data_IF_334318149613
#
_entry.id   IF_334318149613
#
_cell.length_a   1.000
_cell.length_b   1.000
_cell.length_c   1.000
_cell.angle_alpha   90.00
_cell.angle_beta   90.00
_cell.angle_gamma   90.00
#
_symmetry.space_group_name_H-M   'P 1'
#
loop_
_entity.id
_entity.type
_entity.pdbx_description
1 polymer ?
#
# COMPACT_ATOMS: atom_id res chain seq x y z
N UNK A 1 11.34 -4.89 18.54
CA UNK A 1 10.85 -3.28 17.77
C UNK A 1 9.58 -3.70 18.42
N UNK A 2 9.17 -3.03 18.82
CA UNK A 2 7.48 -2.62 18.72
C UNK A 2 6.76 -2.45 18.17
N UNK A 3 5.78 -3.11 17.11
CA UNK A 3 4.96 -2.44 16.36
C UNK A 3 3.75 -2.11 16.98
N UNK A 4 3.28 -0.38 16.47
CA UNK A 4 2.03 -0.15 16.66
C UNK A 4 0.88 -0.88 15.71
N UNK A 5 0.48 -2.37 16.42
CA UNK A 5 -0.64 -2.39 14.95
C UNK A 5 -1.84 -1.46 14.45
N UNK A 6 -2.00 -0.78 15.88
CA UNK A 6 -3.32 -0.02 15.59
C UNK A 6 -3.16 1.06 14.23
N UNK A 7 -1.85 1.44 14.19
CA UNK A 7 -1.18 2.28 13.53
C UNK A 7 -0.71 1.95 12.27
N UNK A 8 -0.51 0.38 12.30
CA UNK A 8 -0.11 0.14 11.06
C UNK A 8 -1.37 -0.29 10.42
N UNK A 9 -2.98 -0.63 10.63
CA UNK A 9 -4.02 -0.58 10.47
C UNK A 9 -4.98 0.44 9.80
N UNK A 10 -4.68 1.75 11.08
CA UNK A 10 -4.67 3.16 10.23
C UNK A 10 -4.17 3.53 8.28
N UNK A 11 -2.86 3.04 8.77
CA UNK A 11 -1.96 3.42 8.02
C UNK A 11 -2.63 2.54 6.62
N UNK A 12 -2.67 1.24 6.97
CA UNK A 12 -3.01 0.61 5.57
C UNK A 12 -4.28 0.56 5.24
N UNK A 13 -5.31 1.14 5.85
CA UNK A 13 -6.62 1.96 5.26
C UNK A 13 -6.25 3.03 4.39
N UNK A 14 -5.50 3.79 4.99
CA UNK A 14 -4.99 4.97 4.30
C UNK A 14 -4.80 4.90 2.81
N UNK A 15 -3.34 4.24 2.73
CA UNK A 15 -3.01 3.35 1.38
C UNK A 15 -3.99 2.78 0.67
N UNK A 16 -4.96 1.90 1.34
CA UNK A 16 -5.97 1.43 0.47
C UNK A 16 -6.93 2.29 -0.38
N UNK A 17 -7.36 3.32 0.74
CA UNK A 17 -8.18 4.15 -0.07
C UNK A 17 -7.34 5.28 -0.68
N UNK A 18 -6.66 4.94 -1.06
CA UNK A 18 -5.58 6.07 -2.01
C UNK A 18 -5.54 4.99 -3.56
N UNK A 19 -5.51 3.86 -3.32
CA UNK A 19 -5.52 2.78 -4.60
C UNK A 19 -6.59 2.72 -5.03
N UNK A 20 -8.13 2.77 -3.99
CA UNK A 20 -9.17 2.86 -4.95
C UNK A 20 -9.30 4.25 -5.58
N UNK A 21 -8.83 4.96 -5.31
CA UNK A 21 -9.04 6.49 -6.15
C UNK A 21 -8.64 6.23 -7.44
N UNK A 22 -6.73 5.97 -6.67
CA UNK A 22 -5.67 6.08 -7.72
C UNK A 22 -5.53 4.27 -8.23
N UNK A 23 -5.78 4.10 -9.35
CA UNK A 23 -5.81 2.57 -10.34
C UNK A 23 -4.32 2.00 -9.88
N UNK A 24 -3.58 3.04 -10.12
CA UNK A 24 -1.93 2.40 -9.81
C UNK A 24 -1.38 3.44 -9.12
N UNK A 25 -0.38 3.22 -7.84
CA UNK A 25 0.51 4.32 -7.12
C UNK A 25 1.86 3.42 -7.35
N UNK A 26 3.14 4.34 -7.60
CA UNK A 26 4.23 3.73 -6.95
C UNK A 26 4.79 4.07 -6.02
N UNK A 27 5.69 3.50 -4.94
CA UNK A 27 5.87 3.36 -3.68
C UNK A 27 6.26 5.24 -3.75
N UNK A 28 6.95 6.08 -4.26
CA UNK A 28 6.86 7.56 -3.68
C UNK A 28 5.70 8.35 -4.02
N UNK A 29 4.42 8.20 -4.87
CA UNK A 29 3.42 8.75 -4.92
C UNK A 29 2.71 8.42 -3.93
N UNK A 30 2.63 7.21 -2.93
CA UNK A 30 1.90 6.72 -2.29
C UNK A 30 2.45 7.08 -0.42
N UNK A 31 3.76 7.79 -0.72
CA UNK A 31 4.36 8.03 0.15
C UNK A 31 4.02 9.75 0.68
N UNK A 32 4.05 10.52 -0.84
CA UNK A 32 3.37 11.84 -1.00
C UNK A 32 1.91 12.01 -0.64
N UNK A 33 0.90 10.82 -1.21
CA UNK A 33 -0.36 11.23 -1.31
C UNK A 33 -0.94 10.37 0.38
N UNK A 34 -0.21 9.41 0.72
CA UNK A 34 -0.35 8.87 2.26
C UNK A 34 0.22 9.84 3.25
N UNK A 35 1.39 10.86 2.88
CA UNK A 35 1.61 11.73 3.94
C UNK A 35 2.05 10.80 5.17
N UNK A 36 2.87 9.78 4.43
CA UNK A 36 3.61 8.82 5.48
C UNK A 36 4.93 8.32 5.19
N UNK A 37 5.98 8.33 6.29
CA UNK A 37 7.18 7.62 6.01
C UNK A 37 7.21 6.58 5.83
N UNK A 38 8.37 6.27 4.86
CA UNK A 38 8.88 5.17 4.48
C UNK A 38 8.79 3.97 5.32
N UNK A 39 8.73 3.98 6.51
CA UNK A 39 8.76 3.01 7.39
C UNK A 39 7.57 2.61 7.74
N UNK A 40 6.73 2.96 7.77
CA UNK A 40 5.09 3.48 8.14
C UNK A 40 4.19 2.81 6.58
N UNK A 41 4.91 3.11 5.95
CA UNK A 41 4.15 2.92 4.48
C UNK A 41 4.87 1.47 4.15
N UNK A 42 5.91 1.38 4.36
CA UNK A 42 6.31 -0.63 4.07
C UNK A 42 5.60 -1.12 5.05
N UNK A 43 5.16 -1.18 6.21
CA UNK A 43 4.81 -1.64 7.14
C UNK A 43 2.75 -1.62 6.97
N UNK A 44 2.38 -0.96 6.34
CA UNK A 44 0.90 -0.59 5.91
C UNK A 44 1.26 -0.97 4.33
N UNK A 45 2.08 -1.48 3.49
CA UNK A 45 1.86 -2.05 2.60
C UNK A 45 1.88 -3.62 2.71
N UNK A 46 2.45 -3.95 3.67
CA UNK A 46 3.18 -5.69 4.11
C UNK A 46 2.25 -6.39 4.30
N UNK A 47 1.14 -5.34 5.44
CA UNK A 47 -0.40 -5.80 6.22
C UNK A 47 -1.19 -6.03 4.72
N UNK A 48 -1.28 -4.84 3.80
CA UNK A 48 -2.76 -5.18 3.26
C UNK A 48 -2.10 -6.44 1.66
N UNK A 49 -0.64 -6.46 0.93
CA UNK A 49 -0.26 -7.95 0.51
C UNK A 49 -0.57 -9.09 1.36
N UNK A 50 -0.52 -8.49 2.53
CA UNK A 50 -0.67 -10.21 3.09
C UNK A 50 -1.70 -10.77 3.06
N UNK A 51 -2.59 -9.54 3.44
CA UNK A 51 -4.45 -9.60 3.05
C UNK A 51 -4.36 -10.31 1.88
N UNK A 52 -3.76 -10.02 0.82
CA UNK A 52 -4.45 -10.27 -0.53
C UNK A 52 -5.13 -9.07 -1.13
N UNK A 53 -5.34 -7.84 -0.20
CA UNK A 53 -6.16 -6.42 -0.77
C UNK A 53 -5.15 -5.52 -2.07
N UNK A 54 -4.63 -6.20 -1.88
CA UNK A 54 -3.24 -5.13 -3.13
C UNK A 54 -2.34 -6.08 -3.54
N UNK A 55 -1.89 -6.03 -4.79
CA UNK A 55 -0.46 -6.73 -5.27
C UNK A 55 0.72 -5.50 -5.81
N UNK A 56 1.64 -6.12 -5.73
CA UNK A 56 2.81 -5.39 -6.30
C UNK A 56 2.67 -5.92 -7.50
N UNK A 57 3.11 -4.90 -8.75
CA UNK A 57 3.55 -5.69 -9.86
C UNK A 57 4.24 -4.57 -10.26
N UNK A 58 5.63 -5.37 -11.26
CA UNK A 58 6.58 -4.67 -11.75
C UNK A 58 5.96 -4.69 -13.42
N UNK A 59 6.18 -3.63 -13.83
CA UNK A 59 5.90 -2.67 -15.32
C UNK A 59 7.07 -1.89 -16.18
N UNK A 60 7.08 -1.72 -16.96
CA UNK A 60 7.99 -0.97 -17.79
C UNK A 60 8.56 0.10 -17.03
N UNK A 61 8.11 1.02 -16.12
CA UNK A 61 8.67 2.34 -15.60
C UNK A 61 8.84 1.99 -13.69
N UNK A 62 8.96 0.23 -13.30
CA UNK A 62 9.18 0.09 -11.81
C UNK A 62 8.34 -0.36 -11.48
N UNK A 63 8.07 -0.52 -10.03
CA UNK A 63 7.44 -1.19 -9.08
C UNK A 63 6.16 -0.54 -8.78
N UNK A 64 4.92 -0.67 -9.09
CA UNK A 64 3.72 -0.06 -8.34
C UNK A 64 3.01 -1.35 -7.75
N UNK A 65 1.79 -0.53 -6.79
CA UNK A 65 0.84 -0.71 -6.00
C UNK A 65 -0.73 -0.84 -6.91
N UNK A 66 -1.49 -1.61 -6.84
CA UNK A 66 -2.60 -1.54 -6.78
C UNK A 66 -3.33 -2.75 -6.72
N UNK A 67 -4.93 -2.45 -6.28
CA UNK A 67 -6.28 -3.58 -5.81
C UNK A 67 -5.72 -4.51 -6.34
N UNK A 68 -6.11 -5.72 -5.70
CA UNK A 68 -5.81 -7.01 -6.41
C UNK A 68 -7.32 -7.00 -6.65
N UNK A 69 -6.87 -7.78 -8.04
CA UNK A 69 -8.24 -7.66 -9.03
C UNK A 69 -8.52 -9.33 -8.35
N UNK A 70 -9.96 -9.51 -8.06
CA UNK A 70 -10.66 -10.46 -7.52
C UNK A 70 -10.70 -11.35 -8.88
N UNK A 71 -9.90 -12.69 -8.93
CA UNK A 71 -9.88 -13.57 -9.90
C UNK A 71 -11.45 -14.43 -9.26
N UNK A 72 -12.37 -14.47 -9.46
CA UNK A 72 -13.30 -15.47 -9.04
C UNK A 72 -12.78 -16.81 -9.64
#
# INVERSE_FOLDING_TARGET
MKFNIQAIRTNSRKVYDILLRYTRCTFGELENLCNLASTDLCMALLQLLREKKIEQVSGNQGIYYRLAVLTA
#
